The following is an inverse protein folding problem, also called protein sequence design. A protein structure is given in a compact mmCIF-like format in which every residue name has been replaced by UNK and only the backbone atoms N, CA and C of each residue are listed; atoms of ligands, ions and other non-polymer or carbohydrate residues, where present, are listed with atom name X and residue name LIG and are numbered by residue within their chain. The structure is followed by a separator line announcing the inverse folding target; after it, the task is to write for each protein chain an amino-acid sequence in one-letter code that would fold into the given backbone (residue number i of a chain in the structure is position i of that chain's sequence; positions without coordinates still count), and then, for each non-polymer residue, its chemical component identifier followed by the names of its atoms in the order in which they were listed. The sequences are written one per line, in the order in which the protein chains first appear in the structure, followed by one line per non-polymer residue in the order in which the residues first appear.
data_IF_215908118942
#
_entry.id   IF_215908118942
#
_cell.length_a   1.000
_cell.length_b   1.000
_cell.length_c   1.000
_cell.angle_alpha   90.00
_cell.angle_beta   90.00
_cell.angle_gamma   90.00
#
_symmetry.space_group_name_H-M   'P 1'
#
loop_
_entity.id
_entity.type
_entity.pdbx_description
1 polymer ?
#
# COMPACT_ATOMS: atom_id res chain seq x y z
N UNK A 1 7.87 -15.06 12.58
CA UNK A 1 9.10 -14.56 12.24
C UNK A 1 9.50 -13.64 11.65
N UNK A 2 10.33 -12.52 12.14
CA UNK A 2 10.81 -11.58 11.66
C UNK A 2 12.64 -12.02 10.96
N UNK A 3 12.18 -11.44 10.07
CA UNK A 3 13.91 -11.11 9.43
C UNK A 3 14.55 -9.44 8.99
N UNK A 4 15.35 -9.02 9.14
CA UNK A 4 16.00 -7.81 9.52
C UNK A 4 16.85 -7.52 8.65
N UNK A 5 17.27 -8.34 7.71
CA UNK A 5 18.37 -8.72 6.68
C UNK A 5 18.37 -7.81 5.51
N UNK A 6 19.40 -6.77 5.95
CA UNK A 6 19.07 -5.99 4.28
C UNK A 6 19.81 -5.85 3.07
N UNK A 7 19.74 -5.81 1.61
CA UNK A 7 19.63 -6.07 0.61
C UNK A 7 19.92 -7.73 0.32
N UNK A 8 18.57 -8.63 0.50
CA UNK A 8 18.95 -9.60 0.12
C UNK A 8 18.21 -9.80 -1.26
N UNK A 9 18.57 -11.12 -2.17
CA UNK A 9 17.80 -11.10 -3.50
C UNK A 9 16.76 -11.73 -3.16
N UNK A 10 15.72 -11.55 -4.53
CA UNK A 10 14.54 -12.32 -4.35
C UNK A 10 14.95 -14.16 -4.47
N UNK A 11 15.96 -14.60 -4.85
CA UNK A 11 16.44 -16.03 -4.84
C UNK A 11 16.84 -16.16 -3.55
N UNK A 12 17.69 -15.54 -2.62
CA UNK A 12 17.55 -15.69 -1.21
C UNK A 12 16.44 -15.56 0.05
N UNK A 13 15.01 -15.06 -0.02
CA UNK A 13 14.19 -14.90 0.23
C UNK A 13 13.47 -15.58 -0.25
N UNK A 14 13.01 -16.25 -1.65
CA UNK A 14 12.76 -17.17 -1.37
C UNK A 14 13.03 -18.57 -1.03
N UNK A 15 14.25 -18.64 -0.78
CA UNK A 15 15.07 -19.98 -0.44
C UNK A 15 14.35 -19.93 1.53
N UNK A 16 14.83 -18.77 2.15
CA UNK A 16 14.44 -18.56 3.52
C UNK A 16 12.66 -19.06 3.66
N UNK A 17 11.93 -18.09 2.58
CA UNK A 17 10.71 -18.60 3.00
C UNK A 17 10.33 -20.00 2.60
N UNK A 18 11.05 -20.79 1.72
CA UNK A 18 10.21 -22.04 1.86
C UNK A 18 11.48 -23.20 2.48
N UNK A 19 12.33 -22.84 3.04
CA UNK A 19 12.80 -23.38 4.40
C UNK A 19 11.87 -23.06 5.50
N UNK A 20 11.09 -21.88 5.76
CA UNK A 20 10.39 -21.56 6.77
C UNK A 20 8.93 -22.33 6.82
N UNK A 21 8.31 -22.65 5.56
CA UNK A 21 6.74 -23.15 5.38
C UNK A 21 7.04 -24.73 5.45
N UNK A 22 8.73 -25.16 4.83
CA UNK A 22 8.27 -26.76 5.50
C UNK A 22 8.99 -26.82 6.84
N UNK A 23 9.56 -25.93 7.43
CA UNK A 23 10.00 -26.34 8.68
C UNK A 23 8.97 -25.64 9.97
N UNK A 24 8.00 -24.92 9.85
CA UNK A 24 7.18 -24.48 10.33
C UNK A 24 5.89 -23.58 9.94
N UNK A 25 5.27 -24.05 8.68
CA UNK A 25 4.58 -23.31 8.01
C UNK A 25 4.12 -21.87 7.95
N UNK A 26 3.70 -21.64 6.98
CA UNK A 26 3.87 -19.81 6.54
C UNK A 26 2.40 -19.51 5.81
N UNK A 27 1.83 -18.70 6.59
CA UNK A 27 0.27 -18.55 6.19
C UNK A 27 0.45 -16.87 5.46
N UNK A 28 1.25 -16.17 5.53
CA UNK A 28 1.32 -14.89 5.19
C UNK A 28 2.87 -14.70 4.77
N UNK A 29 3.17 -13.50 3.53
CA UNK A 29 4.85 -13.23 4.15
C UNK A 29 4.28 -11.88 4.33
N UNK A 30 5.08 -10.67 4.53
CA UNK A 30 5.17 -9.55 4.65
C UNK A 30 6.34 -8.69 3.91
N UNK A 31 6.46 -7.76 2.77
CA UNK A 31 8.04 -7.55 2.50
C UNK A 31 8.16 -5.74 2.43
N UNK A 32 8.50 -5.72 3.21
CA UNK A 32 8.89 -4.23 3.22
C UNK A 32 10.58 -3.66 3.39
N UNK A 33 10.84 -3.00 2.35
CA UNK A 33 9.95 -2.56 1.47
C UNK A 33 10.53 -2.74 -0.29
N UNK A 34 9.63 -3.43 -1.47
CA UNK A 34 10.35 -4.03 -2.57
C UNK A 34 11.62 -3.56 -3.27
N UNK A 35 12.12 -2.55 -3.07
CA UNK A 35 12.92 -1.19 -3.85
C UNK A 35 14.26 -1.64 -2.88
N UNK A 36 14.17 -2.20 -1.94
CA UNK A 36 15.32 -2.37 -0.99
C UNK A 36 15.57 -4.08 -1.13
N UNK A 37 14.98 -5.09 -2.47
CA UNK A 37 15.04 -6.17 -2.53
C UNK A 37 16.77 -6.16 -3.66
N UNK A 38 17.37 -6.73 -3.57
CA UNK A 38 18.69 -6.62 -4.75
C UNK A 38 18.41 -7.57 -5.97
N UNK A 39 18.66 -7.21 -7.37
CA UNK A 39 18.08 -8.22 -8.10
C UNK A 39 19.28 -8.73 -8.24
N UNK A 40 19.00 -10.13 -9.67
CA UNK A 40 20.31 -10.89 -9.74
C UNK A 40 21.37 -10.42 -10.24
N UNK A 41 21.64 -9.11 -11.12
CA UNK A 41 22.97 -8.60 -11.11
C UNK A 41 23.57 -7.39 -10.57
N UNK A 42 25.05 -7.31 -10.23
CA UNK A 42 25.44 -6.46 -9.97
C UNK A 42 26.17 -5.50 -10.61
N UNK A 43 25.18 -4.90 -11.63
CA UNK A 43 25.55 -4.25 -12.69
C UNK A 43 24.71 -3.13 -12.93
N UNK A 44 24.94 -2.24 -14.11
CA UNK A 44 24.03 -0.92 -14.32
C UNK A 44 22.62 -1.77 -14.82
N UNK A 45 21.95 -2.67 -14.32
CA UNK A 45 20.76 -3.03 -14.55
C UNK A 45 19.60 -1.68 -14.24
N UNK A 46 18.84 -1.15 -15.55
CA UNK A 46 18.10 -0.40 -15.19
C UNK A 46 16.79 -0.79 -14.21
N UNK A 47 16.71 -0.16 -13.17
CA UNK A 47 15.93 -0.11 -12.11
C UNK A 47 14.61 -0.95 -12.64
N UNK A 48 13.73 -0.60 -13.26
CA UNK A 48 12.61 -1.33 -13.69
C UNK A 48 13.10 -2.82 -14.21
N UNK A 49 13.95 -3.19 -15.00
CA UNK A 49 14.34 -4.65 -14.84
C UNK A 49 14.07 -5.28 -13.66
N UNK A 50 15.28 -4.96 -12.67
CA UNK A 50 14.99 -5.50 -11.61
C UNK A 50 13.86 -5.38 -10.74
N UNK A 51 12.90 -4.62 -10.84
CA UNK A 51 11.52 -4.60 -10.32
C UNK A 51 10.79 -5.81 -10.67
N UNK A 52 10.62 -5.94 -11.98
CA UNK A 52 9.99 -6.58 -13.09
C UNK A 52 10.82 -8.20 -12.21
N UNK A 53 11.90 -8.07 -12.26
CA UNK A 53 12.41 -9.72 -11.51
C UNK A 53 11.77 -10.13 -10.26
N UNK A 54 11.88 -8.87 -9.70
CA UNK A 54 11.66 -8.92 -8.09
C UNK A 54 10.22 -9.74 -8.22
N UNK A 55 9.09 -9.10 -8.58
CA UNK A 55 7.75 -8.69 -8.86
C UNK A 55 7.20 -9.98 -9.17
N UNK A 56 7.65 -10.53 -10.23
CA UNK A 56 7.74 -12.04 -10.87
C UNK A 56 7.82 -12.95 -10.18
N UNK A 57 8.95 -12.74 -9.49
CA UNK A 57 9.41 -13.66 -8.42
C UNK A 57 8.27 -13.69 -7.33
N UNK A 58 8.16 -12.70 -6.81
CA UNK A 58 7.46 -13.03 -5.80
C UNK A 58 5.83 -13.64 -6.06
N UNK A 59 5.61 -13.02 -7.28
CA UNK A 59 4.10 -13.78 -7.90
C UNK A 59 4.68 -15.26 -7.89
N UNK A 60 5.46 -16.04 -8.38
CA UNK A 60 6.09 -17.10 -8.76
C UNK A 60 6.28 -17.88 -7.14
N UNK A 61 6.88 -17.51 -6.44
CA UNK A 61 6.77 -18.00 -5.00
C UNK A 61 5.58 -17.81 -4.22
N UNK A 62 4.89 -16.95 -4.18
CA UNK A 62 3.24 -17.15 -3.78
C UNK A 62 2.52 -18.49 -4.54
N UNK A 63 2.38 -18.21 -6.06
CA UNK A 63 1.96 -20.04 -6.14
C UNK A 63 2.45 -20.60 -5.82
N UNK A 64 4.22 -20.96 -5.44
CA UNK A 64 4.45 -22.14 -5.72
C UNK A 64 4.06 -22.41 -3.84
N UNK A 65 4.19 -21.59 -2.91
CA UNK A 65 3.85 -21.80 -1.65
C UNK A 65 2.27 -21.63 -0.97
N UNK A 66 1.59 -21.75 -2.39
CA UNK A 66 0.42 -20.91 -1.78
C UNK A 66 -0.02 -20.56 -0.73
N UNK A 67 0.48 -19.55 -0.54
CA UNK A 67 1.08 -18.28 0.64
C UNK A 67 0.38 -16.35 -0.13
N UNK A 68 -0.36 -16.11 0.64
CA UNK A 68 -0.55 -14.86 -0.03
C UNK A 68 1.14 -14.09 0.63
N UNK A 69 1.08 -12.90 -0.10
CA UNK A 69 2.73 -12.22 -0.23
C UNK A 69 1.93 -10.56 -0.52
N UNK A 70 2.21 -10.03 0.37
CA UNK A 70 2.09 -8.12 0.73
C UNK A 70 3.51 -7.93 0.40
N UNK A 71 3.65 -6.78 -0.14
CA UNK A 71 5.04 -6.41 -0.59
C UNK A 71 4.34 -4.76 -0.52
N UNK A 72 5.05 -3.95 0.02
CA UNK A 72 5.34 -2.84 0.33
C UNK A 72 6.18 -2.04 -0.72
N UNK A 73 5.33 -1.16 -1.86
CA UNK A 73 5.77 0.41 -3.09
C UNK A 73 5.98 1.13 -2.18
N UNK A 74 7.10 2.05 -2.28
CA UNK A 74 7.20 3.42 -2.66
C UNK A 74 6.37 3.55 -3.64
N UNK A 75 5.58 4.96 -3.63
CA UNK A 75 5.06 6.09 -5.11
C UNK A 75 6.50 6.79 -5.53
N UNK A 76 6.59 7.06 -6.53
CA UNK A 76 6.92 8.31 -7.40
C UNK A 76 6.84 9.44 -6.87
N UNK A 77 7.45 10.48 -6.82
CA UNK A 77 7.24 11.93 -6.10
C UNK A 77 6.34 12.73 -7.27
N UNK A 78 6.15 12.31 -8.18
CA UNK A 78 4.85 13.06 -9.13
C UNK A 78 3.34 13.19 -8.34
N UNK A 79 3.14 12.06 -7.52
CA UNK A 79 1.91 12.26 -6.99
C UNK A 79 2.09 13.71 -6.00
N UNK A 80 2.99 14.31 -5.56
CA UNK A 80 3.09 15.60 -4.50
C UNK A 80 2.85 16.48 -5.37
N UNK A 81 3.01 16.50 -7.20
CA UNK A 81 3.27 17.60 -8.16
C UNK A 81 1.48 18.00 -8.75
N UNK A 82 0.66 16.98 -8.23
CA UNK A 82 -0.66 17.26 -8.92
C UNK A 82 -1.31 18.02 -7.64
N UNK A 83 -2.42 18.07 -8.47
CA UNK A 83 -3.81 19.12 -7.31
C UNK A 83 -4.40 17.64 -6.60
N UNK A 84 -5.09 17.15 -7.00
CA UNK A 84 -5.27 15.85 -6.49
C UNK A 84 -4.16 14.77 -6.01
N UNK A 85 -3.31 14.58 -4.58
CA UNK A 85 -2.84 14.15 -3.83
C UNK A 85 -3.11 12.35 -3.76
N UNK A 86 -4.20 11.87 -4.09
CA UNK A 86 -4.53 10.54 -4.16
C UNK A 86 -4.00 9.48 -5.19
N UNK A 87 -3.04 8.37 -4.61
CA UNK A 87 -2.70 7.80 -5.06
C UNK A 87 -3.19 7.24 -6.58
N UNK A 88 -2.84 6.82 -7.75
CA UNK A 88 -3.07 6.23 -9.14
C UNK A 88 -2.13 4.91 -9.74
N UNK A 89 -2.49 4.30 -10.38
CA UNK A 89 -1.37 3.52 -10.70
C UNK A 89 -0.43 3.60 -11.35
N UNK A 90 0.03 5.01 -11.99
CA UNK A 90 0.91 5.53 -13.02
C UNK A 90 1.57 6.11 -11.97
N UNK A 91 1.46 6.31 -10.57
CA UNK A 91 2.27 6.55 -9.32
C UNK A 91 3.25 5.65 -8.96
N UNK A 92 3.06 4.11 -9.78
CA UNK A 92 4.33 3.30 -9.31
C UNK A 92 4.92 3.60 -10.68
N UNK A 93 5.45 4.70 -11.16
CA UNK A 93 5.84 4.72 -12.42
C UNK A 93 7.71 4.50 -12.12
N UNK A 94 8.17 3.93 -13.03
CA UNK A 94 9.44 2.75 -13.43
C UNK A 94 9.05 1.29 -13.33
N UNK A 95 7.49 1.00 -12.42
CA UNK A 95 7.23 -0.37 -12.20
C UNK A 95 5.83 -0.56 -12.58
N UNK A 96 5.93 -0.43 -14.14
CA UNK A 96 4.66 -1.31 -14.73
C UNK A 96 4.15 -2.80 -14.53
N UNK A 97 5.15 -3.28 -14.41
CA UNK A 97 5.21 -5.01 -13.81
C UNK A 97 4.81 -5.05 -12.78
N UNK A 98 4.70 -4.64 -11.27
CA UNK A 98 4.02 -4.49 -10.37
C UNK A 98 2.73 -4.05 -10.46
N UNK A 99 1.99 -2.96 -11.51
CA UNK A 99 0.80 -3.24 -11.68
C UNK A 99 0.37 -4.73 -12.97
N UNK A 100 1.07 -4.87 -13.56
CA UNK A 100 1.21 -6.28 -14.07
C UNK A 100 0.85 -7.45 -13.30
N UNK A 101 1.81 -8.13 -12.52
CA UNK A 101 1.78 -8.95 -11.92
C UNK A 101 1.23 -8.86 -10.38
N UNK A 102 0.70 -7.90 -9.88
CA UNK A 102 0.07 -7.90 -8.46
C UNK A 102 -1.68 -8.74 -8.63
N UNK A 103 -1.86 -9.26 -8.18
CA UNK A 103 -3.69 -9.75 -8.19
C UNK A 103 -4.43 -7.84 -7.80
N UNK A 104 -3.58 -7.77 -6.76
CA UNK A 104 -4.56 -6.89 -6.01
C UNK A 104 -3.24 -5.49 -6.01
N UNK A 105 -3.41 -3.96 -6.30
CA UNK A 105 -2.85 -2.78 -5.31
C UNK A 105 -3.79 -2.01 -4.73
N UNK A 106 -3.35 -1.62 -3.79
CA UNK A 106 -3.89 -0.74 -2.71
C UNK A 106 -3.35 0.20 -2.07
N UNK A 107 -3.48 1.79 -2.15
CA UNK A 107 -2.73 2.70 -1.62
C UNK A 107 -3.42 3.34 -0.77
N UNK A 108 -2.57 3.85 0.52
CA UNK A 108 -3.29 4.30 1.48
C UNK A 108 -3.27 5.71 1.12
N UNK A 109 -4.07 6.27 1.64
CA UNK A 109 -4.24 7.91 1.64
C UNK A 109 -5.04 8.17 2.82
N UNK A 110 -4.00 9.49 3.19
CA UNK A 110 -4.98 10.16 4.28
C UNK A 110 -4.95 12.25 4.15
N UNK A 111 -6.14 12.39 3.42
CA UNK A 111 -6.29 13.65 3.37
C UNK A 111 -6.03 14.65 4.77
N UNK A 112 -5.85 14.60 6.10
CA UNK A 112 -5.52 14.81 7.06
C UNK A 112 -4.36 14.86 7.03
N UNK A 113 -3.33 14.51 6.65
CA UNK A 113 -1.89 14.66 6.28
C UNK A 113 -1.06 15.87 5.21
N UNK A 114 -2.53 16.10 3.89
CA UNK A 114 -2.11 17.01 3.26
C UNK A 114 -2.76 18.22 3.42
N UNK A 115 -3.73 18.50 4.10
CA UNK A 115 -4.90 19.23 4.59
C UNK A 115 -3.76 20.38 5.90
N UNK A 116 -3.20 19.43 6.06
CA UNK A 116 -2.27 19.92 8.09
C UNK A 116 -0.77 20.61 6.80
N UNK A 117 -0.96 20.51 6.32
CA UNK A 117 0.42 21.15 5.87
C UNK A 117 -0.04 22.42 4.68
N UNK A 118 -1.08 22.79 4.70
CA UNK A 118 -1.83 24.06 3.93
C UNK A 118 -2.42 25.15 5.54
N UNK A 119 -1.89 24.85 6.13
CA UNK A 119 -2.82 25.50 7.57
C UNK A 119 -2.65 27.07 7.24
N UNK A 120 -3.25 27.79 7.20
CA UNK A 120 -3.11 29.02 7.26
C UNK A 120 -2.98 29.71 8.39
N UNK A 121 -2.55 30.77 8.58
CA UNK A 121 -2.09 31.68 9.77
C UNK A 121 -3.65 31.72 10.23
N UNK A 122 -3.77 31.99 12.06
CA UNK A 122 -4.76 31.58 12.46
C UNK A 122 -5.35 33.29 12.86
N UNK A 123 -6.50 33.49 12.89
CA UNK A 123 -7.83 34.88 12.48
C UNK A 123 -7.53 34.72 10.93
N UNK A 124 -7.08 34.43 10.09
CA UNK A 124 -7.02 34.50 8.91
C UNK A 124 -8.58 34.17 8.59
N UNK A 125 -9.42 34.74 7.04
CA UNK A 125 -10.74 34.35 6.64
C UNK A 125 -10.47 32.81 6.06
N UNK A 126 -8.95 32.55 5.70
CA UNK A 126 -9.01 31.30 5.11
C UNK A 126 -8.75 30.21 6.43
N UNK A 127 -8.75 30.56 7.44
CA UNK A 127 -8.33 29.52 8.76
C UNK A 127 -9.68 29.09 8.68
N UNK A 128 -11.07 29.84 8.93
CA UNK A 128 -12.31 28.88 9.17
C UNK A 128 -12.60 28.28 7.93
N UNK A 129 -12.03 27.91 6.70
CA UNK A 129 -12.60 27.14 5.51
C UNK A 129 -11.44 25.84 5.70
N UNK A 130 -10.21 26.27 6.22
CA UNK A 130 -9.29 25.03 6.57
C UNK A 130 -10.05 23.73 7.69
N UNK A 131 -10.47 24.88 9.05
CA UNK A 131 -10.60 24.32 10.69
C UNK A 131 -11.69 23.37 9.55
N UNK A 132 -12.74 23.64 8.76
CA UNK A 132 -14.07 23.17 8.36
C UNK A 132 -13.30 21.63 7.45
N UNK A 133 -12.12 21.90 6.84
CA UNK A 133 -11.68 21.29 5.78
C UNK A 133 -11.14 19.66 6.92
N UNK A 134 -10.27 20.32 7.58
CA UNK A 134 -9.46 19.41 8.79
C UNK A 134 -10.38 18.71 9.42
N UNK A 135 -11.42 19.09 10.52
CA UNK A 135 -12.36 18.63 11.05
C UNK A 135 -13.21 17.68 10.38
N UNK A 136 -13.18 17.27 8.98
CA UNK A 136 -13.60 16.58 8.07
C UNK A 136 -12.78 15.60 7.88
N UNK A 137 -11.65 15.32 8.20
CA UNK A 137 -10.58 14.81 7.58
C UNK A 137 -9.61 14.14 8.53
N UNK A 138 -9.84 14.55 10.03
CA UNK A 138 -8.84 14.24 11.20
C UNK A 138 -9.40 12.87 11.27
N UNK A 139 -8.66 11.79 11.91
CA UNK A 139 -8.81 10.57 11.75
C UNK A 139 -9.33 9.80 11.28
N UNK A 140 -9.08 9.85 10.13
CA UNK A 140 -9.36 8.85 8.60
C UNK A 140 -8.48 8.99 8.20
N UNK A 141 -8.55 7.61 7.39
CA UNK A 141 -7.82 7.09 5.50
C UNK A 141 -8.73 6.50 5.05
N UNK A 142 -8.04 6.40 3.71
CA UNK A 142 -8.74 5.50 2.89
C UNK A 142 -7.60 4.54 2.45
N UNK A 143 -8.09 4.04 1.95
CA UNK A 143 -7.48 2.23 1.42
C UNK A 143 -8.18 2.25 -0.49
N UNK A 144 -7.73 2.88 -0.98
CA UNK A 144 -7.87 2.88 -2.77
C UNK A 144 -7.64 1.78 -3.06
N UNK A 145 -8.41 0.51 -3.30
CA UNK A 145 -7.96 -0.06 -3.97
C UNK A 145 -8.16 0.54 -5.62
N UNK A 146 -7.01 0.14 -5.91
CA UNK A 146 -6.88 0.75 -7.78
C UNK A 146 -6.59 -0.35 -8.85
N UNK A 147 -6.41 -1.52 -8.12
CA UNK A 147 -6.77 -2.74 -8.79
C UNK A 147 -6.84 -4.00 -8.10
N UNK A 148 -7.76 -4.75 -8.86
CA UNK A 148 -8.16 -5.90 -7.98
C UNK A 148 -8.63 -7.18 -9.62
N UNK A 149 -7.58 -8.19 -9.29
CA UNK A 149 -7.92 -8.89 -10.82
C UNK A 149 -9.39 -9.76 -10.83
N UNK A 150 -9.93 -10.11 -9.45
CA UNK A 150 -11.11 -11.13 -9.37
C UNK A 150 -11.63 -10.26 -8.23
N UNK A 151 -12.34 -9.21 -8.72
CA UNK A 151 -13.45 -8.07 -7.87
C UNK A 151 -13.32 -6.37 -8.25
N UNK A 152 -13.65 -5.72 -7.43
CA UNK A 152 -14.56 -4.60 -7.80
C UNK A 152 -13.26 -3.57 -7.13
N UNK A 153 -13.04 -2.64 -7.95
CA UNK A 153 -12.48 -1.68 -7.40
C UNK A 153 -12.97 -0.12 -6.72
N UNK A 154 -12.44 -0.12 -5.76
CA UNK A 154 -12.91 1.18 -5.00
C UNK A 154 -12.08 1.51 -3.94
N UNK A 155 -12.86 2.28 -2.84
CA UNK A 155 -12.41 3.27 -1.87
C UNK A 155 -12.89 2.82 -0.70
N UNK A 156 -11.93 2.36 0.83
CA UNK A 156 -12.49 1.66 1.97
C UNK A 156 -12.11 2.91 2.62
N UNK A 157 -13.12 3.69 3.31
CA UNK A 157 -12.59 4.58 4.52
C UNK A 157 -12.64 3.84 6.09
N UNK A 158 -11.63 4.33 6.67
CA UNK A 158 -10.84 3.52 7.94
C UNK A 158 -10.65 4.81 8.70
N UNK A 159 -10.81 4.21 10.06
CA UNK A 159 -10.33 5.19 11.28
C UNK A 159 -8.00 5.04 11.26
N UNK A 160 -7.74 6.33 11.42
CA UNK A 160 -6.44 6.14 11.55
C UNK A 160 -6.35 7.28 13.23
N UNK A 161 -5.44 6.55 13.59
CA UNK A 161 -4.83 7.03 14.99
C UNK A 161 -3.73 7.08 15.16
N UNK A 162 -2.98 8.56 15.23
CA UNK A 162 -1.70 9.08 14.07
C UNK A 162 -0.68 8.28 15.26
N UNK A 163 -1.20 8.67 16.53
CA UNK A 163 -0.73 8.54 18.10
C UNK A 163 0.01 7.62 18.16
N UNK A 164 -0.96 6.12 17.42
CA UNK A 164 -0.64 4.63 17.62
C UNK A 164 0.18 3.83 16.51
N UNK A 165 -0.25 5.38 15.28
CA UNK A 165 -0.25 4.11 13.72
C UNK A 165 -1.08 3.13 13.59
N UNK A 166 -2.09 3.40 14.14
CA UNK A 166 -3.69 2.52 14.25
C UNK A 166 -4.17 2.71 13.06
N UNK A 167 -4.40 1.25 12.23
CA UNK A 167 -6.14 1.47 11.13
C UNK A 167 -6.70 0.99 12.21
N UNK A 168 -7.86 1.12 11.99
CA UNK A 168 -9.19 0.47 12.72
C UNK A 168 -10.19 0.65 11.78
N UNK A 169 -11.37 -0.36 11.66
CA UNK A 169 -12.58 -0.05 11.17
C UNK A 169 -13.17 2.02 11.46
N UNK A 170 -13.56 1.79 10.62
CA UNK A 170 -14.26 3.21 10.63
C UNK A 170 -15.88 3.27 11.19
N UNK A 171 -15.93 3.47 12.42
CA UNK A 171 -17.01 3.36 13.04
C UNK A 171 -18.21 4.19 12.10
N UNK A 172 -19.26 3.30 11.48
CA UNK A 172 -20.37 3.50 10.45
C UNK A 172 -21.39 3.76 11.15
N UNK A 173 -21.81 4.78 11.41
CA UNK A 173 -23.43 5.13 12.11
C UNK A 173 -24.42 4.38 11.52
N UNK A 174 -24.20 3.64 12.02
CA UNK A 174 -25.50 2.35 11.68
C UNK A 174 -25.80 2.39 10.63
N UNK A 175 -25.76 1.47 9.49
CA UNK A 175 -26.80 1.58 8.34
C UNK A 175 -27.95 0.93 9.24
N UNK A 176 -29.29 1.68 8.50
CA UNK A 176 -30.45 1.15 9.08
C UNK A 176 -30.73 -0.16 8.59
N UNK A 177 -31.33 -1.42 9.52
CA UNK A 177 -31.60 -2.19 9.09
C UNK A 177 -32.32 -3.24 7.98
N UNK A 178 -32.30 -2.11 7.28
CA UNK A 178 -33.49 -2.63 6.30
C UNK A 178 -32.77 -3.19 4.46
N UNK A 179 -31.41 -3.43 5.03
CA UNK A 179 -30.76 -4.18 4.10
C UNK A 179 -30.51 -5.53 4.06
N UNK A 180 -30.63 -6.49 5.18
CA UNK A 180 -30.78 -7.65 5.25
C UNK A 180 -31.79 -8.33 4.62
N UNK A 181 -32.76 -8.22 3.88
CA UNK A 181 -33.71 -8.93 3.57
C UNK A 181 -33.70 -9.14 2.32
N UNK A 182 -32.30 -8.81 1.30
CA UNK A 182 -32.40 -9.36 -0.27
C UNK A 182 -31.18 -10.21 -0.67
N UNK A 183 -30.74 -10.69 0.25
CA UNK A 183 -29.85 -11.74 -0.35
C UNK A 183 -29.96 -13.47 0.19
#
# INVERSE_FOLDING_TARGET
FIDQTGGISIAQLSARARKLKRQHGLDLLVVDYLQLLAGSKKGESNRVQEITEITTGLKALAKELAVPIIALSQLSRQVENREDKRPQLSDLRESGSIEQDADVVMFVYRDEYYIERTKPQEGTPEFSEWMAKMSQATGKAEVIIGKQRHGPVGTVELAFEGQFTRFSNLAREYMSPEREAMY
#
